data_IF_411670929329
#
_entry.id   IF_411670929329
#
_cell.length_a   1.000
_cell.length_b   1.000
_cell.length_c   1.000
_cell.angle_alpha   90.00
_cell.angle_beta   90.00
_cell.angle_gamma   90.00
#
_symmetry.space_group_name_H-M   'P 1'
#
loop_
_entity.id
_entity.type
_entity.pdbx_description
1 polymer ?
#
# COMPACT_ATOMS: atom_id res chain seq x y z
N UNK A 1 -14.60 11.17 -12.89
CA UNK A 1 -13.28 10.16 -13.05
C UNK A 1 -12.96 9.99 -11.59
N UNK A 2 -13.70 8.54 -10.89
CA UNK A 2 -13.18 8.53 -9.62
C UNK A 2 -11.94 7.47 -9.61
N UNK A 3 -11.41 8.03 -8.84
CA UNK A 3 -9.70 8.04 -8.06
C UNK A 3 -10.44 6.41 -7.44
N UNK A 4 -10.85 6.17 -7.22
CA UNK A 4 -11.30 5.00 -6.85
C UNK A 4 -10.42 3.44 -6.79
N UNK A 5 -9.40 3.45 -5.65
CA UNK A 5 -8.61 2.22 -5.59
C UNK A 5 -7.51 2.37 -6.58
N UNK A 6 -6.39 2.64 -6.28
CA UNK A 6 -5.31 1.70 -6.76
C UNK A 6 -4.91 0.40 -6.13
N UNK A 7 -5.94 -0.24 -6.84
CA UNK A 7 -6.42 -1.78 -6.62
C UNK A 7 -4.76 -2.53 -7.79
N UNK A 8 -3.87 -3.58 -7.18
CA UNK A 8 -2.94 -4.33 -7.61
C UNK A 8 -4.43 -5.68 -7.89
N UNK A 9 -4.55 -5.57 -8.83
CA UNK A 9 -5.39 -7.08 -8.74
C UNK A 9 -4.08 -7.88 -8.79
N UNK A 10 -4.22 -8.82 -7.90
CA UNK A 10 -3.47 -9.88 -7.71
C UNK A 10 -4.95 -11.23 -8.15
N UNK A 11 -4.92 -11.61 -9.35
CA UNK A 11 -5.90 -13.09 -9.41
C UNK A 11 -4.88 -14.22 -9.14
N UNK A 12 -5.38 -15.63 -8.34
CA UNK A 12 -5.48 -16.54 -9.09
C UNK A 12 -4.82 -17.38 -9.96
N UNK A 13 -3.39 -17.49 -10.50
CA UNK A 13 -3.19 -18.59 -11.62
C UNK A 13 -2.98 -19.85 -11.08
N UNK A 14 -3.18 -20.87 -11.69
CA UNK A 14 -2.70 -22.33 -11.38
C UNK A 14 -1.68 -22.24 -10.94
N UNK A 15 -1.30 -22.76 -9.82
CA UNK A 15 0.52 -23.05 -9.39
C UNK A 15 0.82 -24.01 -10.03
N UNK A 16 2.18 -23.16 -11.09
CA UNK A 16 3.46 -24.33 -11.69
C UNK A 16 4.16 -24.79 -10.75
N UNK A 17 3.56 -26.73 -11.33
CA UNK A 17 4.52 -27.13 -10.32
C UNK A 17 5.81 -27.31 -9.09
N UNK A 18 6.72 -26.10 -8.99
CA UNK A 18 7.89 -26.24 -8.52
C UNK A 18 7.90 -25.93 -7.15
N UNK A 19 6.44 -26.57 -6.58
CA UNK A 19 6.81 -26.71 -5.16
C UNK A 19 7.13 -28.15 -4.85
N UNK A 20 7.72 -28.74 -5.00
CA UNK A 20 8.18 -30.24 -4.53
C UNK A 20 9.75 -30.05 -4.27
N UNK A 21 10.62 -28.92 -4.00
CA UNK A 21 12.01 -28.46 -3.83
C UNK A 21 11.73 -28.47 -2.24
N UNK A 22 10.42 -28.13 -1.26
CA UNK A 22 10.80 -27.36 -0.21
C UNK A 22 10.07 -28.36 1.07
N UNK A 23 9.63 -29.55 0.53
CA UNK A 23 9.00 -30.07 1.93
C UNK A 23 9.99 -31.11 2.81
N UNK A 24 10.81 -30.27 3.51
CA UNK A 24 11.01 -30.84 4.45
C UNK A 24 11.34 -29.80 5.86
N UNK A 25 10.25 -29.32 5.77
CA UNK A 25 10.31 -28.45 7.78
C UNK A 25 8.72 -29.01 8.09
N UNK A 26 8.91 -29.56 9.35
CA UNK A 26 7.81 -30.35 9.96
C UNK A 26 6.74 -29.35 10.48
N UNK A 27 5.10 -29.11 10.19
CA UNK A 27 5.13 -28.32 11.00
C UNK A 27 4.63 -28.89 12.59
N UNK A 28 4.70 -27.79 13.49
CA UNK A 28 4.46 -27.71 14.39
C UNK A 28 2.45 -27.99 14.88
N UNK A 29 2.13 -29.34 15.59
CA UNK A 29 0.95 -29.11 16.11
C UNK A 29 0.28 -28.25 16.45
N UNK A 30 -0.73 -27.48 16.15
CA UNK A 30 -1.81 -26.59 16.67
C UNK A 30 -3.12 -27.20 16.66
N UNK A 31 -3.73 -27.33 18.11
CA UNK A 31 -5.07 -27.77 18.21
C UNK A 31 -6.24 -27.40 17.28
N UNK A 32 -7.20 -28.07 16.53
CA UNK A 32 -8.17 -27.45 16.19
C UNK A 32 -9.41 -27.82 17.23
N UNK A 33 -10.04 -27.48 17.87
CA UNK A 33 -11.54 -27.46 17.94
C UNK A 33 -12.77 -27.08 17.27
N UNK A 34 -13.59 -27.69 17.13
CA UNK A 34 -14.55 -27.57 15.86
C UNK A 34 -15.47 -26.25 16.18
N UNK A 35 -16.11 -26.20 15.37
CA UNK A 35 -17.17 -25.53 14.69
C UNK A 35 -17.81 -25.80 13.73
N UNK A 36 -18.74 -26.66 13.42
CA UNK A 36 -19.34 -27.37 12.50
C UNK A 36 -20.68 -26.17 11.98
N UNK A 37 -20.62 -25.57 10.66
CA UNK A 37 -22.09 -25.10 9.98
C UNK A 37 -21.44 -25.14 8.41
N UNK A 38 -22.06 -25.93 7.43
CA UNK A 38 -22.10 -25.61 6.09
C UNK A 38 -23.06 -24.71 5.66
N UNK A 39 -22.85 -24.07 4.70
CA UNK A 39 -23.94 -22.64 4.37
C UNK A 39 -25.12 -22.74 3.76
N UNK A 40 -26.23 -21.68 3.69
CA UNK A 40 -26.56 -21.44 2.80
C UNK A 40 -26.91 -20.10 2.68
N UNK A 41 -26.89 -19.69 1.07
CA UNK A 41 -27.25 -18.08 0.53
C UNK A 41 -28.78 -18.01 0.50
N UNK A 42 -28.80 -16.26 0.89
CA UNK A 42 -29.90 -15.70 0.36
C UNK A 42 -30.03 -13.85 0.60
N UNK A 43 -29.84 -12.84 0.25
CA UNK A 43 -30.76 -11.56 0.70
C UNK A 43 -30.64 -11.36 2.14
N UNK A 44 -30.29 -10.27 2.59
CA UNK A 44 -30.21 -9.28 2.65
C UNK A 44 -30.40 -7.85 2.63
N UNK A 45 -29.80 -6.97 1.51
CA UNK A 45 -29.46 -5.58 1.41
C UNK A 45 -29.99 -4.69 2.64
N UNK A 46 -29.27 -3.36 2.81
CA UNK A 46 -29.79 -2.50 3.68
C UNK A 46 -29.04 -2.30 4.71
N UNK A 47 -28.04 -1.76 4.92
CA UNK A 47 -28.11 -0.19 6.08
C UNK A 47 -26.75 0.45 5.20
N UNK A 48 -26.42 1.15 3.92
CA UNK A 48 -25.74 2.04 4.20
C UNK A 48 -25.73 3.29 5.26
N UNK A 49 -25.38 2.83 6.46
CA UNK A 49 -25.15 3.91 7.11
C UNK A 49 -24.49 5.29 6.53
N UNK A 50 -25.26 6.61 6.10
CA UNK A 50 -23.94 7.51 5.90
C UNK A 50 -23.17 7.88 6.88
N UNK A 51 -21.88 7.34 7.24
CA UNK A 51 -21.11 7.91 8.33
C UNK A 51 -20.91 9.17 7.90
N UNK A 52 -21.66 10.03 8.92
CA UNK A 52 -20.95 11.33 9.02
C UNK A 52 -19.86 11.28 8.75
N UNK A 53 -18.80 11.36 8.50
CA UNK A 53 -17.22 11.76 8.02
C UNK A 53 -17.03 13.03 8.45
N UNK A 54 -16.78 13.63 9.75
CA UNK A 54 -16.15 14.35 10.51
C UNK A 54 -14.57 14.95 9.48
N UNK A 55 -14.86 15.83 8.85
CA UNK A 55 -13.87 16.78 8.07
C UNK A 55 -12.78 17.15 9.12
N UNK A 56 -11.49 16.33 9.62
CA UNK A 56 -10.37 16.45 10.58
C UNK A 56 -9.83 17.67 9.04
N UNK A 57 -9.60 18.88 10.38
CA UNK A 57 -8.30 19.81 9.58
C UNK A 57 -7.22 19.18 9.41
N UNK A 58 -6.82 19.70 7.67
CA UNK A 58 -5.41 19.23 7.29
C UNK A 58 -4.33 19.75 7.72
N UNK A 59 -4.11 18.93 8.67
CA UNK A 59 -2.94 19.04 9.47
C UNK A 59 -1.37 19.01 8.42
N UNK A 60 -0.92 20.03 7.90
CA UNK A 60 0.12 19.96 6.86
C UNK A 60 1.66 20.46 8.11
N UNK A 61 2.12 19.47 8.17
CA UNK A 61 3.75 19.74 8.64
C UNK A 61 4.69 20.80 7.79
N UNK A 62 5.59 21.75 8.39
CA UNK A 62 6.25 22.25 8.30
C UNK A 62 8.27 21.81 8.34
N UNK A 63 9.40 21.86 7.36
CA UNK A 63 10.47 22.10 7.70
C UNK A 63 10.58 20.06 8.58
N UNK A 64 10.05 19.44 8.22
CA UNK A 64 10.12 17.70 8.29
C UNK A 64 11.53 16.92 7.15
N UNK A 65 12.05 16.22 8.60
CA UNK A 65 13.40 15.55 7.91
C UNK A 65 12.75 14.47 7.10
N UNK A 66 13.51 14.51 5.75
CA UNK A 66 13.34 13.44 4.74
C UNK A 66 14.52 12.22 5.13
N UNK A 67 15.41 12.44 6.39
CA UNK A 67 16.82 11.47 6.46
C UNK A 67 15.84 10.13 6.55
N UNK A 68 15.53 9.90 7.79
CA UNK A 68 14.90 8.14 7.40
C UNK A 68 13.69 7.97 6.94
N UNK A 69 13.17 8.71 5.50
CA UNK A 69 12.55 8.04 4.78
C UNK A 69 13.10 7.99 3.26
N UNK A 70 14.37 7.71 2.74
CA UNK A 70 14.48 7.68 2.30
C UNK A 70 16.01 6.31 2.47
N UNK A 71 16.26 5.23 1.59
CA UNK A 71 17.30 4.38 1.52
C UNK A 71 18.42 4.55 1.47
N UNK A 72 18.95 5.45 1.06
CA UNK A 72 20.35 5.87 1.56
C UNK A 72 20.64 6.88 2.70
N UNK A 73 19.61 7.27 3.51
CA UNK A 73 19.55 8.01 4.79
C UNK A 73 19.98 9.23 4.44
N UNK A 74 19.77 9.96 3.21
CA UNK A 74 20.53 11.39 2.45
C UNK A 74 19.80 12.08 3.51
N UNK A 75 20.38 13.33 3.80
CA UNK A 75 19.73 14.14 4.79
C UNK A 75 18.99 15.42 3.64
N UNK A 76 17.89 15.56 3.57
CA UNK A 76 16.65 16.77 3.44
C UNK A 76 15.70 17.18 3.79
N UNK A 77 15.27 18.32 4.09
CA UNK A 77 14.17 18.39 4.54
C UNK A 77 13.16 19.31 3.38
N UNK A 78 12.05 18.38 3.97
CA UNK A 78 10.36 18.98 3.26
C UNK A 78 9.92 20.20 3.75
N UNK A 79 9.83 21.37 2.42
CA UNK A 79 9.11 22.77 2.74
C UNK A 79 7.87 22.74 3.84
N UNK A 80 7.06 21.61 2.85
CA UNK A 80 5.73 21.39 3.59
C UNK A 80 5.71 19.55 3.54
N UNK A 81 5.09 19.01 4.21
CA UNK A 81 5.00 17.74 4.50
C UNK A 81 3.12 17.21 4.94
N UNK A 82 3.10 16.37 4.28
CA UNK A 82 1.93 15.43 4.84
C UNK A 82 1.83 14.09 4.30
N UNK A 83 1.52 13.22 5.29
CA UNK A 83 1.23 11.98 5.60
C UNK A 83 -0.14 11.76 4.86
N UNK A 84 -0.56 11.32 4.01
CA UNK A 84 -2.50 10.89 4.11
C UNK A 84 -2.54 9.09 4.38
N UNK A 85 -3.81 9.12 4.95
CA UNK A 85 -4.43 8.19 5.19
C UNK A 85 -5.48 7.75 4.83
N UNK A 86 -6.19 8.23 3.81
CA UNK A 86 -7.45 8.10 2.90
C UNK A 86 -7.29 9.36 1.66
N UNK A 87 -7.98 9.00 0.70
CA UNK A 87 -8.58 9.06 -0.72
C UNK A 87 -9.23 10.66 -0.57
N UNK A 88 -9.93 11.08 0.62
CA UNK A 88 -10.09 12.40 1.00
C UNK A 88 -9.31 13.10 1.19
N UNK A 89 -8.31 12.24 2.44
CA UNK A 89 -7.59 13.00 2.83
C UNK A 89 -6.21 13.90 1.60
N UNK A 90 -5.87 12.56 0.49
CA UNK A 90 -5.31 13.27 -0.27
C UNK A 90 -5.75 14.44 -1.16
N UNK A 91 -6.88 14.02 -1.41
CA UNK A 91 -7.84 15.24 -2.26
C UNK A 91 -7.80 16.35 -1.73
N UNK A 92 -8.09 16.60 -0.08
CA UNK A 92 -7.98 18.22 0.34
C UNK A 92 -6.71 18.63 0.24
N UNK A 93 -5.63 17.91 0.31
CA UNK A 93 -4.31 18.41 0.49
C UNK A 93 -3.89 18.95 -0.90
N UNK A 94 -4.46 18.03 -1.53
CA UNK A 94 -4.24 18.51 -3.58
C UNK A 94 -4.64 19.75 -3.92
N UNK A 95 -6.01 20.08 -3.21
CA UNK A 95 -6.58 21.32 -3.43
C UNK A 95 -5.88 22.26 -2.53
N UNK A 96 -5.47 21.89 -1.75
CA UNK A 96 -4.78 23.22 -0.55
C UNK A 96 -3.53 23.65 -1.41
N UNK A 97 -2.49 22.42 -1.73
CA UNK A 97 -1.24 22.98 -2.91
C UNK A 97 -1.61 23.78 -4.01
N UNK A 98 -2.95 23.31 -4.70
CA UNK A 98 -3.26 23.78 -6.10
C UNK A 98 -3.81 25.34 -6.01
N UNK A 99 -4.74 25.39 -4.89
CA UNK A 99 -4.92 26.74 -4.37
C UNK A 99 -3.89 27.30 -4.27
N UNK A 100 -2.80 27.62 -3.32
CA UNK A 100 -1.64 28.06 -2.87
C UNK A 100 -0.52 28.13 -4.19
N UNK A 101 -0.75 27.29 -5.41
CA UNK A 101 0.22 27.07 -5.78
C UNK A 101 1.44 26.32 -5.56
N UNK A 102 1.34 25.70 -4.74
CA UNK A 102 2.37 24.92 -4.17
C UNK A 102 3.04 23.86 -5.34
N UNK A 103 4.31 23.62 -5.13
CA UNK A 103 4.56 22.34 -6.23
C UNK A 103 4.32 21.22 -5.42
N UNK A 104 4.01 20.08 -5.79
CA UNK A 104 3.95 18.83 -5.43
C UNK A 104 4.54 17.51 -5.64
N UNK A 105 5.46 16.81 -4.57
CA UNK A 105 5.98 15.64 -4.95
C UNK A 105 5.81 14.70 -4.11
N UNK A 106 5.67 13.19 -4.79
CA UNK A 106 4.79 12.16 -4.11
C UNK A 106 6.40 11.32 -3.38
N UNK A 107 6.42 11.27 -1.89
CA UNK A 107 7.14 9.99 -1.87
C UNK A 107 6.42 8.73 -1.38
N UNK A 108 7.00 7.50 -1.94
CA UNK A 108 6.63 6.27 -1.79
C UNK A 108 7.31 5.46 -0.57
N UNK A 109 7.50 4.69 -0.89
CA UNK A 109 9.29 4.50 0.03
C UNK A 109 10.58 4.47 0.31
N UNK A 110 10.60 5.82 -0.77
CA UNK A 110 12.06 6.29 -0.72
C UNK A 110 13.21 5.64 -1.44
N UNK A 111 12.96 4.13 -1.66
CA UNK A 111 13.89 3.14 -2.28
C UNK A 111 14.75 3.08 -3.70
N UNK A 112 13.85 4.21 -4.13
CA UNK A 112 14.29 4.57 -6.12
C UNK A 112 14.55 6.32 -5.81
N UNK A 113 15.33 7.29 -5.05
CA UNK A 113 15.08 9.23 -5.01
C UNK A 113 15.96 9.09 -4.67
N UNK A 114 16.81 9.99 -4.79
CA UNK A 114 18.17 10.95 -4.64
C UNK A 114 17.86 11.62 -4.00
N UNK A 115 18.38 12.61 -2.57
CA UNK A 115 17.67 13.58 -2.16
C UNK A 115 19.12 14.72 -2.92
N UNK A 116 19.03 15.44 -3.49
CA UNK A 116 20.44 16.17 -4.11
C UNK A 116 20.47 17.49 -3.59
N UNK A 117 19.28 17.82 -2.58
CA UNK A 117 19.26 19.19 -2.10
C UNK A 117 18.41 19.72 -0.88
N UNK A 118 19.44 20.05 0.00
CA UNK A 118 19.00 20.41 1.71
C UNK A 118 17.49 20.94 1.35
N UNK A 119 16.73 21.49 1.13
CA UNK A 119 15.52 21.97 0.95
C UNK A 119 14.24 21.71 -0.24
N UNK A 120 13.96 20.90 0.02
CA UNK A 120 12.54 19.98 -1.48
C UNK A 120 11.56 20.88 -1.32
N UNK A 121 11.29 22.28 -1.99
CA UNK A 121 10.73 22.88 -2.37
C UNK A 121 9.13 22.46 -2.01
N UNK A 122 8.13 23.45 -2.23
CA UNK A 122 6.83 22.81 -2.15
C UNK A 122 6.44 21.25 -0.96
N UNK A 123 5.40 20.61 -1.53
CA UNK A 123 4.45 20.08 -0.82
C UNK A 123 4.89 18.44 -0.85
N UNK A 124 5.62 17.98 0.21
CA UNK A 124 6.10 16.48 0.07
C UNK A 124 5.20 15.30 0.57
N UNK A 125 4.22 14.73 -0.49
CA UNK A 125 2.67 14.20 -0.06
C UNK A 125 3.92 12.61 0.20
N UNK A 126 3.45 11.97 1.15
CA UNK A 126 4.09 10.56 1.89
C UNK A 126 2.96 9.49 1.32
N UNK A 127 2.84 8.48 0.87
CA UNK A 127 1.71 7.40 0.99
C UNK A 127 1.66 6.73 2.59
N UNK A 128 0.58 6.71 2.95
CA UNK A 128 0.40 6.57 4.23
C UNK A 128 -0.84 5.37 4.48
N UNK A 129 -1.65 4.65 3.56
CA UNK A 129 -2.67 3.80 3.68
C UNK A 129 -1.27 2.58 3.23
N UNK A 130 -1.59 1.64 4.37
CA UNK A 130 -1.02 0.63 4.72
C UNK A 130 -2.24 -1.19 5.11
N UNK A 131 -3.29 -0.61 4.59
CA UNK A 131 -4.59 -1.55 4.68
C UNK A 131 -4.29 -2.97 3.51
N UNK A 132 -4.72 -4.36 4.27
CA UNK A 132 -4.43 -5.60 2.92
C UNK A 132 -6.05 -6.15 3.33
N UNK A 133 -6.40 -6.22 2.47
CA UNK A 133 -7.57 -6.72 2.44
C UNK A 133 -7.98 -7.87 0.89
N UNK A 134 -8.87 -9.14 1.23
CA UNK A 134 -9.07 -9.84 0.17
C UNK A 134 -10.96 -9.89 -0.26
N UNK A 135 -10.95 -9.70 -1.68
CA UNK A 135 -12.04 -9.64 -1.54
C UNK A 135 -12.45 -11.01 -2.72
N UNK A 136 -12.45 -12.16 -2.33
CA UNK A 136 -12.37 -13.52 -3.57
C UNK A 136 -11.31 -14.00 -3.85
N UNK A 137 -10.91 -13.33 -5.21
CA UNK A 137 -9.72 -14.08 -5.62
C UNK A 137 -8.66 -12.88 -5.74
N UNK A 138 -8.82 -11.33 -5.01
CA UNK A 138 -7.77 -10.44 -5.10
C UNK A 138 -8.05 -9.88 -3.72
N UNK A 139 -6.78 -9.61 -3.78
CA UNK A 139 -6.00 -9.01 -2.91
C UNK A 139 -5.93 -7.18 -3.12
N UNK A 140 -6.75 -6.59 -2.16
CA UNK A 140 -6.58 -5.26 -2.23
C UNK A 140 -5.93 -4.71 -0.97
N UNK A 141 -4.45 -3.83 -1.46
CA UNK A 141 -3.81 -3.34 -1.00
C UNK A 141 -3.61 -2.11 -0.92
N UNK A 142 -3.32 -1.17 0.22
CA UNK A 142 -2.58 0.44 0.22
C UNK A 142 -1.82 0.55 -0.57
N UNK A 143 -1.59 2.05 -0.90
CA UNK A 143 -0.41 2.17 -1.57
C UNK A 143 1.00 2.45 -0.88
N UNK A 144 1.14 2.58 0.10
CA UNK A 144 2.15 2.45 1.45
C UNK A 144 2.23 1.36 1.69
N UNK A 145 1.75 0.19 1.03
CA UNK A 145 1.97 -1.62 1.82
C UNK A 145 3.37 -1.91 1.28
N UNK A 146 4.43 -2.33 1.83
CA UNK A 146 6.04 -2.87 1.52
C UNK A 146 5.65 -3.89 0.21
N UNK A 147 6.25 -3.78 -0.78
CA UNK A 147 5.86 -4.86 -1.83
C UNK A 147 6.04 -6.30 -0.95
N UNK A 148 7.13 -6.62 -0.27
CA UNK A 148 7.01 -7.97 -0.01
C UNK A 148 6.30 -8.51 1.21
N UNK A 149 5.74 -7.39 1.75
CA UNK A 149 4.70 -7.84 2.78
C UNK A 149 3.35 -8.01 2.11
N UNK A 150 2.68 -7.45 0.86
CA UNK A 150 1.79 -7.81 -0.13
C UNK A 150 1.57 -9.32 -0.66
N UNK A 151 3.03 -9.94 -1.33
CA UNK A 151 3.71 -11.16 -1.76
C UNK A 151 3.38 -11.98 -0.49
N UNK A 152 3.78 -11.75 0.77
CA UNK A 152 3.50 -12.97 1.27
C UNK A 152 2.33 -13.16 1.76
N UNK A 153 1.76 -11.89 2.13
CA UNK A 153 0.05 -11.72 2.38
C UNK A 153 -0.83 -12.57 1.27
N UNK A 154 -0.59 -12.71 -0.30
CA UNK A 154 -1.09 -12.78 -1.16
C UNK A 154 -1.31 -14.47 -1.09
N UNK A 155 0.36 -15.14 -0.52
CA UNK A 155 1.12 -16.63 -0.89
C UNK A 155 0.10 -16.78 0.61
N UNK A 156 0.34 -16.32 1.18
CA UNK A 156 -0.73 -16.75 2.85
C UNK A 156 -2.18 -17.15 2.26
N UNK A 157 -3.09 -16.15 1.54
CA UNK A 157 -4.20 -16.59 0.75
C UNK A 157 -4.10 -17.64 -0.68
N UNK A 158 -3.15 -18.32 -0.55
CA UNK A 158 -3.05 -18.79 -2.23
C UNK A 158 -3.35 -18.65 -3.08
N UNK A 159 -3.06 -17.06 -3.34
CA UNK A 159 -2.62 -16.17 -4.53
C UNK A 159 -1.90 -16.47 -5.05
N UNK A 160 -1.76 -16.29 -6.81
CA UNK A 160 -0.12 -16.04 -7.06
C UNK A 160 -0.20 -15.16 -7.92
N UNK A 161 1.03 -14.92 -8.79
CA UNK A 161 0.98 -13.92 -9.94
C UNK A 161 1.83 -12.27 -9.23
N UNK A 162 2.07 -12.16 -7.82
CA UNK A 162 2.89 -11.09 -7.65
C UNK A 162 4.27 -11.60 -6.86
N UNK A 163 4.86 -12.95 -7.31
CA UNK A 163 5.70 -13.23 -6.49
C UNK A 163 7.07 -12.47 -7.46
N UNK A 164 7.14 -12.07 -8.39
CA UNK A 164 7.68 -11.54 -9.04
C UNK A 164 8.37 -9.59 -8.19
N UNK A 165 7.48 -9.20 -7.04
CA UNK A 165 7.67 -7.90 -6.47
C UNK A 165 8.39 -8.36 -4.95
N UNK A 166 8.98 -9.65 -4.71
CA UNK A 166 9.23 -10.63 -3.34
C UNK A 166 10.57 -9.33 -3.45
N UNK A 167 10.99 -9.20 -2.20
CA UNK A 167 12.65 -8.27 -2.22
C UNK A 167 12.83 -7.53 -3.15
N UNK A 168 11.59 -7.04 -3.81
CA UNK A 168 11.86 -5.28 -3.77
C UNK A 168 11.61 -4.05 -2.86
N UNK A 169 13.17 -3.42 -2.98
CA UNK A 169 12.15 -2.78 -1.51
C UNK A 169 11.39 -1.41 -2.37
N UNK A 170 10.95 -0.46 -1.28
CA UNK A 170 10.00 0.39 -1.13
C UNK A 170 8.33 -0.31 -0.91
N UNK A 171 7.40 0.35 -1.52
CA UNK A 171 5.86 0.45 -1.03
C UNK A 171 5.39 -0.35 -2.46
N UNK A 172 4.08 -0.78 -2.53
CA UNK A 172 3.34 -1.07 -3.87
C UNK A 172 3.10 0.16 -4.54
N UNK A 173 2.63 1.42 -3.76
CA UNK A 173 2.47 2.76 -4.86
C UNK A 173 3.62 3.10 -5.24
N UNK A 174 4.70 2.92 -4.69
CA UNK A 174 5.82 2.96 -5.78
C UNK A 174 5.99 2.11 -6.68
N UNK A 175 6.32 0.77 -6.84
CA UNK A 175 6.43 -0.55 -7.26
C UNK A 175 5.31 -0.19 -9.06
N UNK A 176 4.52 0.26 -8.75
CA UNK A 176 3.68 0.07 -9.34
C UNK A 176 3.72 1.84 -10.71
N UNK A 177 4.23 3.13 -9.54
CA UNK A 177 4.34 4.06 -10.74
C UNK A 177 5.49 3.68 -11.77
N UNK A 178 6.76 2.91 -10.94
CA UNK A 178 7.62 2.37 -11.99
C UNK A 178 7.49 1.18 -12.52
N UNK A 179 6.55 0.31 -12.87
CA UNK A 179 6.23 -0.79 -13.35
C UNK A 179 7.64 -1.76 -12.83
N UNK A 180 7.83 -1.15 -11.44
CA UNK A 180 8.55 -2.66 -11.08
C UNK A 180 8.55 -4.04 -11.01
N UNK A 181 9.67 -4.67 -11.58
CA UNK A 181 9.80 -5.99 -12.00
C UNK A 181 11.06 -6.47 -11.14
N UNK A 182 11.00 -7.31 -11.06
CA UNK A 182 12.28 -8.52 -10.32
C UNK A 182 12.34 -10.43 -10.85
N UNK A 183 13.32 -10.62 -10.91
CA UNK A 183 13.15 -12.31 -11.76
C UNK A 183 12.67 -12.40 -13.17
N UNK A 184 13.49 -12.68 -13.98
CA UNK A 184 13.02 -12.31 -15.41
C UNK A 184 13.87 -13.76 -15.67
#
# INVERSE_FOLDING_TARGET
MPLSFLTVLIRRFPIPLWTERYSRISPGRLILSNATTSPSSSRCAERSKLISMKRHPLMIEKNVSLQCMNSYCLPGMAEYYYRYHSEWELADVLRWARQKKIPVRILGGGSNILLTRPLIEGLVIHMGPRFLSCKGDTLLAGSGVDTSLAVLQAWHLGLSGAEFLYGLPGNLGGALFMNARAYD
#
